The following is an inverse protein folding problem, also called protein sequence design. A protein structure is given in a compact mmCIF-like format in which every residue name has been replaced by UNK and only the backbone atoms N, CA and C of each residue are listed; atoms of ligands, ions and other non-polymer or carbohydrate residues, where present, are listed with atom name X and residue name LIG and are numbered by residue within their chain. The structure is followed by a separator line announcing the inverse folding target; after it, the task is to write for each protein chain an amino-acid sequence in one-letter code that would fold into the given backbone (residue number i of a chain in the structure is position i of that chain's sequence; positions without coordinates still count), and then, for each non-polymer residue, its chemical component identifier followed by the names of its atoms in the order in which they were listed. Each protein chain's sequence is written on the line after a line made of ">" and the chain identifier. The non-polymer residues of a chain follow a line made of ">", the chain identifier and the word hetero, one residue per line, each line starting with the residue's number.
data_IF_081468340376
#
_entry.id   IF_081468340376
#
_cell.length_a   1.000
_cell.length_b   1.000
_cell.length_c   1.000
_cell.angle_alpha   90.00
_cell.angle_beta   90.00
_cell.angle_gamma   90.00
#
_symmetry.space_group_name_H-M   'P 1'
#
loop_
_entity.id
_entity.type
_entity.pdbx_description
1 polymer ?
#
# COMPACT_ATOMS: atom_id res chain seq x y z
N UNK A 1 23.82 15.93 3.85
CA UNK A 1 23.74 14.70 4.59
C UNK A 1 22.40 14.03 3.84
N UNK A 2 20.77 14.64 4.20
CA UNK A 2 19.59 13.92 4.26
C UNK A 2 19.64 13.91 2.42
N UNK A 3 19.84 15.08 2.11
CA UNK A 3 19.41 14.89 0.62
C UNK A 3 19.90 13.98 -0.07
N UNK A 4 21.14 13.64 0.04
CA UNK A 4 22.18 12.59 -0.79
C UNK A 4 21.48 10.90 -0.59
N UNK A 5 21.25 10.96 0.76
CA UNK A 5 20.30 9.52 1.31
C UNK A 5 18.98 9.60 0.67
N UNK A 6 17.96 10.78 0.26
CA UNK A 6 16.93 10.08 -0.45
C UNK A 6 17.20 10.43 -2.12
N UNK A 7 18.56 10.89 -2.61
CA UNK A 7 18.66 11.02 -3.90
C UNK A 7 18.87 9.23 -4.25
N UNK A 8 19.63 9.04 -3.59
CA UNK A 8 20.65 7.09 -3.54
C UNK A 8 18.99 6.23 -3.57
N UNK A 9 17.47 6.51 -2.16
CA UNK A 9 16.97 6.35 -2.23
C UNK A 9 15.87 6.07 -3.50
N UNK A 10 16.02 7.45 -3.70
CA UNK A 10 15.52 7.28 -5.38
C UNK A 10 15.42 6.58 -6.63
N UNK A 11 17.28 6.50 -6.41
CA UNK A 11 17.31 6.12 -7.75
C UNK A 11 17.27 3.99 -7.21
N UNK A 12 17.31 3.69 -6.16
CA UNK A 12 16.77 2.37 -5.89
C UNK A 12 15.60 1.98 -6.23
N UNK A 13 14.72 3.11 -5.74
CA UNK A 13 12.91 2.96 -6.46
C UNK A 13 12.94 2.65 -7.52
N UNK A 14 13.81 3.58 -8.36
CA UNK A 14 13.52 3.54 -9.96
C UNK A 14 14.00 2.52 -10.63
N UNK A 15 15.19 1.83 -10.09
CA UNK A 15 15.66 0.99 -10.98
C UNK A 15 14.73 -0.81 -10.31
N UNK A 16 14.45 -0.48 -9.02
CA UNK A 16 13.57 -1.45 -8.39
C UNK A 16 11.70 -1.39 -9.92
N UNK A 17 11.36 -0.52 -9.89
CA UNK A 17 10.47 0.16 -10.77
C UNK A 17 10.92 -0.62 -12.42
N UNK A 18 12.18 -0.43 -12.69
CA UNK A 18 12.42 -0.83 -13.75
C UNK A 18 12.61 -1.85 -13.74
N UNK A 19 13.03 -2.99 -13.39
CA UNK A 19 12.84 -4.44 -13.20
C UNK A 19 11.73 -4.85 -13.07
N UNK A 20 10.45 -4.24 -13.06
CA UNK A 20 9.21 -5.04 -12.58
C UNK A 20 8.54 -4.34 -13.90
N UNK A 21 8.79 -3.67 -14.40
CA UNK A 21 8.03 -2.82 -15.93
C UNK A 21 7.77 -3.72 -16.89
N UNK A 22 8.53 -5.46 -17.26
CA UNK A 22 7.72 -6.31 -18.04
C UNK A 22 6.92 -6.94 -17.00
N UNK A 23 6.92 -7.22 -16.18
CA UNK A 23 5.01 -7.77 -14.94
C UNK A 23 4.75 -6.59 -15.26
N UNK A 24 4.84 -5.52 -14.88
CA UNK A 24 3.36 -4.57 -15.25
C UNK A 24 2.94 -4.50 -16.27
N UNK A 25 3.72 -4.23 -17.57
CA UNK A 25 2.87 -4.49 -19.06
C UNK A 25 2.50 -5.87 -19.21
N UNK A 26 2.71 -6.83 -18.56
CA UNK A 26 1.94 -7.89 -18.62
C UNK A 26 1.12 -8.33 -17.81
N UNK A 27 0.64 -7.26 -16.79
CA UNK A 27 -0.70 -7.01 -16.04
C UNK A 27 -1.44 -5.85 -17.06
N UNK A 28 -0.90 -5.18 -17.73
CA UNK A 28 -1.71 -3.66 -18.23
C UNK A 28 -2.41 -4.85 -19.50
N UNK A 29 -1.94 -5.81 -20.01
CA UNK A 29 -2.87 -6.88 -21.35
C UNK A 29 -3.17 -7.49 -20.65
N UNK A 30 -3.38 -7.88 -19.34
CA UNK A 30 -4.18 -9.00 -19.07
C UNK A 30 -5.66 -8.42 -19.05
N UNK A 31 -6.87 -9.37 -19.09
CA UNK A 31 -8.11 -8.98 -18.86
C UNK A 31 -8.74 -9.16 -17.70
N UNK A 32 -7.85 -10.15 -16.69
CA UNK A 32 -8.92 -10.08 -15.27
C UNK A 32 -7.59 -9.74 -14.15
N UNK A 33 -6.31 -8.68 -14.25
CA UNK A 33 -5.25 -8.71 -13.41
C UNK A 33 -5.19 -6.81 -13.68
N UNK A 34 -5.14 -6.36 -12.99
CA UNK A 34 -4.94 -4.82 -12.70
C UNK A 34 -3.00 -4.75 -12.57
N UNK A 35 -2.30 -3.99 -13.11
CA UNK A 35 -0.98 -3.64 -12.92
C UNK A 35 -0.66 -3.56 -11.16
N UNK A 36 -0.12 -3.67 -10.58
CA UNK A 36 0.66 -3.05 -9.04
C UNK A 36 0.45 -1.74 -8.85
N UNK A 37 -0.28 -1.18 -7.66
CA UNK A 37 0.03 0.37 -7.57
C UNK A 37 1.85 0.58 -7.29
N UNK A 38 2.19 1.88 -8.01
CA UNK A 38 3.48 2.45 -7.26
C UNK A 38 3.70 2.34 -5.48
N UNK A 39 5.03 2.02 -4.75
CA UNK A 39 4.91 2.45 -3.50
C UNK A 39 4.59 4.04 -3.26
N UNK A 40 5.00 4.80 -3.73
CA UNK A 40 4.84 6.40 -3.72
C UNK A 40 3.22 6.59 -3.57
N UNK A 41 2.39 5.92 -4.44
CA UNK A 41 1.12 6.26 -4.44
C UNK A 41 0.26 5.77 -2.96
N UNK A 42 0.63 4.23 -2.84
CA UNK A 42 0.40 3.59 -1.22
C UNK A 42 0.76 4.51 -0.78
N UNK A 43 1.97 5.28 -0.19
CA UNK A 43 2.23 5.70 0.95
C UNK A 43 1.64 7.22 0.60
N UNK A 44 1.34 7.77 -0.23
CA UNK A 44 -0.04 9.03 -0.14
C UNK A 44 -1.14 8.40 0.07
N UNK A 45 -1.98 7.40 -0.17
CA UNK A 45 -3.30 6.84 -0.10
C UNK A 45 -3.05 6.96 1.44
N UNK A 46 -2.29 6.04 2.21
CA UNK A 46 -1.62 6.12 3.60
C UNK A 46 -2.10 6.40 4.70
N UNK A 47 -0.76 7.47 4.22
CA UNK A 47 -0.79 9.33 5.00
C UNK A 47 -1.99 9.88 5.22
N UNK A 48 -3.24 9.36 4.73
CA UNK A 48 -4.54 10.17 4.88
C UNK A 48 -4.80 9.46 6.17
N UNK A 49 -4.96 8.40 6.40
CA UNK A 49 -5.34 7.70 7.37
C UNK A 49 -4.45 7.62 8.46
N UNK A 50 -3.33 7.42 8.22
CA UNK A 50 -2.01 6.76 9.18
C UNK A 50 -0.71 7.69 9.24
N UNK A 51 -0.15 7.80 9.80
CA UNK A 51 1.56 8.04 10.31
C UNK A 51 2.47 7.32 9.17
N UNK A 52 3.02 7.99 8.46
CA UNK A 52 4.40 7.17 7.51
C UNK A 52 5.23 6.58 8.77
N UNK A 53 5.70 7.08 10.00
CA UNK A 53 6.02 6.77 10.55
C UNK A 53 5.69 5.29 11.39
N UNK A 54 4.55 4.89 11.21
CA UNK A 54 4.43 3.59 11.06
C UNK A 54 5.02 2.59 10.02
N UNK A 55 6.33 1.77 10.35
CA UNK A 55 7.01 1.53 9.32
C UNK A 55 7.57 0.39 10.05
N UNK A 56 7.38 -0.41 11.69
CA UNK A 56 7.51 -1.82 11.54
C UNK A 56 6.78 -3.06 10.92
N UNK A 57 7.24 -3.96 10.16
CA UNK A 57 7.33 -4.78 9.10
C UNK A 57 6.44 -3.96 8.41
N UNK A 58 5.20 -4.35 7.95
CA UNK A 58 4.32 -4.01 6.53
C UNK A 58 4.29 -2.33 7.02
N UNK A 59 4.06 -1.96 8.33
CA UNK A 59 3.48 -1.11 8.58
C UNK A 59 2.34 -0.19 8.19
N UNK A 60 2.78 0.97 7.52
CA UNK A 60 1.70 1.68 6.95
C UNK A 60 1.36 1.79 5.88
N UNK A 61 1.69 0.25 4.80
CA UNK A 61 1.93 -0.22 3.92
C UNK A 61 0.31 -0.88 3.95
N UNK A 62 -0.03 -1.94 5.09
CA UNK A 62 -1.07 -2.43 5.36
C UNK A 62 -2.83 -1.57 4.91
N UNK A 63 -2.33 -0.49 5.35
CA UNK A 63 -2.99 0.66 4.91
C UNK A 63 -3.54 1.11 3.74
N UNK A 64 -2.30 1.05 3.22
CA UNK A 64 -2.18 1.85 1.49
C UNK A 64 -2.83 0.62 1.10
N UNK A 65 -2.53 -0.28 0.81
CA UNK A 65 -3.31 -1.88 0.70
C UNK A 65 -4.76 -1.82 0.46
N UNK A 66 -5.17 -1.44 1.26
CA UNK A 66 -6.40 -1.87 1.54
C UNK A 66 -7.48 -0.19 0.52
N UNK A 67 -6.90 0.72 1.16
CA UNK A 67 -6.90 1.88 0.26
C UNK A 67 -7.12 1.67 -0.91
N UNK A 68 -6.04 1.24 -1.56
CA UNK A 68 -5.74 0.89 -3.01
C UNK A 68 -7.06 -0.23 -3.46
N UNK A 69 -7.53 -1.15 -3.02
CA UNK A 69 -8.39 -2.42 -2.77
C UNK A 69 -9.62 -1.45 -3.18
N UNK A 70 -10.11 -0.70 -2.20
CA UNK A 70 -11.03 0.31 -1.99
C UNK A 70 -11.44 1.08 -3.49
N UNK A 71 -10.21 1.66 -4.00
CA UNK A 71 -10.29 2.78 -5.11
C UNK A 71 -10.49 1.99 -6.50
N UNK A 72 -10.00 0.38 -6.28
CA UNK A 72 -10.07 -0.10 -7.55
C UNK A 72 -11.26 -0.97 -7.55
N UNK A 73 -12.28 -0.45 -7.07
CA UNK A 73 -13.68 -0.89 -6.81
C UNK A 73 -13.92 -2.30 -6.34
N UNK A 74 -12.70 -2.84 -5.17
CA UNK A 74 -12.98 -4.52 -4.36
C UNK A 74 -14.20 -4.12 -3.49
N UNK A 75 -15.45 -4.71 -3.71
CA UNK A 75 -16.46 -4.32 -2.75
C UNK A 75 -16.37 -4.83 -1.32
N UNK A 76 -15.25 -5.96 -1.13
CA UNK A 76 -15.20 -6.60 0.13
C UNK A 76 -13.93 -7.10 0.18
N UNK A 77 -13.51 -6.85 1.57
CA UNK A 77 -11.62 -6.72 1.52
C UNK A 77 -11.99 -8.04 2.76
N UNK A 78 -11.11 -9.10 2.98
CA UNK A 78 -10.92 -9.93 4.12
C UNK A 78 -9.45 -9.69 4.42
N UNK A 79 -9.18 -9.21 6.09
CA UNK A 79 -8.04 -8.79 6.54
C UNK A 79 -7.76 -10.04 7.31
N UNK A 80 -6.60 -10.81 6.93
CA UNK A 80 -5.99 -11.98 8.14
C UNK A 80 -4.66 -11.21 8.23
N UNK A 81 -4.52 -11.31 9.42
CA UNK A 81 -3.69 -11.36 10.18
C UNK A 81 -3.12 -12.72 11.22
N UNK A 82 -1.76 -13.31 11.24
CA UNK A 82 -1.11 -13.90 12.71
C UNK A 82 -1.85 -13.13 13.86
N UNK A 83 -1.84 -14.26 14.58
CA UNK A 83 -2.03 -14.03 15.89
C UNK A 83 -0.65 -13.17 16.55
N UNK A 84 -1.55 -11.73 17.10
CA UNK A 84 -0.17 -10.75 17.96
C UNK A 84 0.89 -10.54 17.06
N UNK A 85 0.48 -10.59 15.92
CA UNK A 85 1.23 -9.58 15.03
C UNK A 85 0.89 -8.14 14.86
N UNK A 86 1.88 -7.15 15.67
CA UNK A 86 1.82 -6.24 15.97
C UNK A 86 1.40 -4.89 14.98
N UNK A 87 2.20 -5.17 13.92
CA UNK A 87 1.61 -3.70 12.58
C UNK A 87 0.15 -4.91 12.27
N UNK A 88 -0.08 -5.66 12.26
CA UNK A 88 -1.28 -6.14 11.16
C UNK A 88 -2.67 -5.56 12.56
N UNK A 89 -2.42 -5.76 13.91
CA UNK A 89 -3.27 -4.84 14.78
C UNK A 89 -3.30 -3.01 14.88
N UNK A 90 -2.01 -3.04 14.52
CA UNK A 90 -2.97 -1.28 14.19
C UNK A 90 -2.72 -0.95 13.12
N UNK A 91 -2.19 -1.09 12.50
CA UNK A 91 -2.32 -0.55 10.95
C UNK A 91 -3.13 -1.50 10.00
N UNK A 92 -2.92 -2.64 10.41
CA UNK A 92 -4.19 -3.44 9.70
C UNK A 92 -5.77 -2.97 9.98
N UNK A 93 -5.95 -3.65 11.44
CA UNK A 93 -7.39 -3.84 12.16
C UNK A 93 -7.73 -3.02 12.78
N UNK A 94 -6.82 -2.00 13.08
CA UNK A 94 -6.90 -0.58 13.88
C UNK A 94 -7.81 0.36 12.98
N UNK A 95 -7.40 0.34 11.71
CA UNK A 95 -7.96 1.33 10.87
C UNK A 95 -9.11 0.94 10.32
N UNK A 96 -9.85 -0.37 10.71
CA UNK A 96 -10.96 -0.18 9.41
C UNK A 96 -12.26 0.56 9.91
N UNK A 97 -12.42 0.81 11.42
CA UNK A 97 -13.26 1.63 11.63
C UNK A 97 -13.54 3.39 10.64
N UNK A 98 -12.00 3.36 10.41
CA UNK A 98 -11.87 4.90 9.62
C UNK A 98 -12.15 4.57 8.53
N UNK A 99 -11.53 3.45 7.81
CA UNK A 99 -11.90 3.13 6.55
C UNK A 99 -13.45 3.29 6.44
N UNK A 100 -14.02 2.47 7.12
CA UNK A 100 -15.55 2.43 7.10
C UNK A 100 -16.29 3.38 7.00
N UNK A 101 -15.96 4.64 8.04
CA UNK A 101 -16.41 6.01 7.94
C UNK A 101 -15.83 6.89 6.55
N UNK A 102 -15.15 6.95 6.21
CA UNK A 102 -14.92 7.59 5.13
C UNK A 102 -15.29 6.54 3.50
N UNK A 103 -15.18 5.22 3.69
CA UNK A 103 -16.31 4.52 2.72
C UNK A 103 -16.84 3.77 3.26
N UNK A 104 -18.50 4.19 3.14
CA UNK A 104 -19.35 3.46 4.04
C UNK A 104 -19.75 1.95 2.98
N UNK A 105 -19.82 1.69 1.80
CA UNK A 105 -20.21 1.20 0.87
C UNK A 105 -19.32 0.07 0.52
N UNK A 106 -18.08 0.01 1.53
CA UNK A 106 -17.29 -1.41 1.81
C UNK A 106 -16.93 -1.83 2.91
#
# INVERSE_FOLDING_TARGET
>A
MKKSKATVGNLGIKALEWFRSPASKAFEQSKHFDPPAHIEDLGKMASEIVSLGNQTGEGWFLTGEMLELIHSGAGNIVCTQPFACLPNHVVGKGVIKELRRRHPDH
#
